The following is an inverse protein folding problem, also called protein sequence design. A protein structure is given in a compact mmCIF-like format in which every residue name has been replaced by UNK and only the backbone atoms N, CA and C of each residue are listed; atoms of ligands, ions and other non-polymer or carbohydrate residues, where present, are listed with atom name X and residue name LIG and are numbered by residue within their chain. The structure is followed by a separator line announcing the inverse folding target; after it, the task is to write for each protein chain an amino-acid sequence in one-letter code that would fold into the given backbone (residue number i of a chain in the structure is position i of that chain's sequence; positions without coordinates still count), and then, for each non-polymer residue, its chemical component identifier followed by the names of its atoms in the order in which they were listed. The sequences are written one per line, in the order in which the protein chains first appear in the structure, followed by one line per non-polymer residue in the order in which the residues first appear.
data_IF_030429315578
#
_entry.id   IF_030429315578
#
_cell.length_a   1.000
_cell.length_b   1.000
_cell.length_c   1.000
_cell.angle_alpha   90.00
_cell.angle_beta   90.00
_cell.angle_gamma   90.00
#
_symmetry.space_group_name_H-M   'P 1'
#
loop_
_entity.id
_entity.type
_entity.pdbx_description
1 polymer ?
#
# COMPACT_ATOMS: atom_id res chain seq x y z
N UNK A 1 24.51 13.28 3.05
CA UNK A 1 23.07 12.92 3.51
C UNK A 1 22.54 11.69 3.15
N UNK A 2 21.79 11.33 4.36
CA UNK A 2 21.36 9.26 4.39
C UNK A 2 20.10 9.71 3.08
N UNK A 3 20.68 8.57 2.58
CA UNK A 3 19.76 8.10 0.99
C UNK A 3 18.45 7.47 2.09
N UNK A 4 17.56 6.96 1.09
CA UNK A 4 16.18 6.33 1.36
C UNK A 4 15.31 6.81 3.06
N UNK A 5 15.11 5.49 3.67
CA UNK A 5 13.65 5.80 4.63
C UNK A 5 14.07 6.76 5.73
N UNK A 6 15.57 6.34 6.38
CA UNK A 6 16.09 7.20 7.49
C UNK A 6 16.04 8.64 7.28
N UNK A 7 15.75 9.35 5.70
CA UNK A 7 16.51 10.44 5.56
C UNK A 7 15.32 11.60 6.58
N UNK A 8 14.60 10.77 7.12
CA UNK A 8 13.22 11.37 7.50
C UNK A 8 13.33 10.71 9.00
N UNK A 9 14.26 10.41 9.60
CA UNK A 9 14.34 9.92 10.94
C UNK A 9 13.62 11.00 11.92
N UNK A 10 14.17 12.37 11.82
CA UNK A 10 13.95 13.02 12.32
C UNK A 10 12.50 13.90 12.91
N UNK A 11 11.41 12.66 12.11
CA UNK A 11 10.01 12.99 11.86
C UNK A 11 9.29 11.71 12.03
N UNK A 12 10.27 10.89 12.57
CA UNK A 12 9.92 9.71 13.04
C UNK A 12 10.16 9.21 14.67
N UNK A 13 9.63 8.31 15.19
CA UNK A 13 10.20 8.10 16.60
C UNK A 13 10.87 7.47 17.14
N UNK A 14 11.74 6.74 16.66
CA UNK A 14 12.93 5.80 16.89
C UNK A 14 13.97 6.72 17.07
N UNK A 15 14.28 6.68 18.69
CA UNK A 15 15.36 8.02 19.14
C UNK A 15 16.78 7.21 19.38
N UNK A 16 17.23 6.03 19.07
CA UNK A 16 18.19 5.33 18.91
C UNK A 16 18.45 4.87 17.98
N UNK A 17 19.83 5.30 17.08
CA UNK A 17 20.03 4.94 15.69
C UNK A 17 20.49 3.85 15.72
N UNK A 18 21.66 3.18 16.51
CA UNK A 18 21.55 1.55 16.69
C UNK A 18 20.50 0.67 16.71
N UNK A 19 19.55 0.92 16.71
CA UNK A 19 17.76 0.86 16.85
C UNK A 19 17.12 0.85 15.30
N UNK A 20 17.76 1.62 14.11
CA UNK A 20 17.24 2.33 12.85
C UNK A 20 17.90 0.51 11.87
N UNK A 21 16.49 -0.20 11.63
CA UNK A 21 16.54 -1.14 10.83
C UNK A 21 17.00 -0.78 9.55
N UNK A 22 17.13 -1.55 8.17
CA UNK A 22 17.46 -0.81 7.02
C UNK A 22 17.87 -2.27 6.61
N UNK A 23 16.93 -2.09 5.31
CA UNK A 23 17.18 -3.24 4.04
C UNK A 23 18.14 -2.53 2.34
N UNK A 24 18.47 -1.07 2.67
CA UNK A 24 18.14 -0.40 1.80
C UNK A 24 17.03 0.33 1.01
N UNK A 25 16.45 0.79 2.01
CA UNK A 25 15.61 1.24 1.22
C UNK A 25 15.88 2.78 0.45
N UNK A 26 15.07 2.62 -1.02
CA UNK A 26 15.46 3.76 -1.62
C UNK A 26 14.45 5.19 -1.98
N UNK A 27 14.58 5.93 -2.44
CA UNK A 27 13.82 6.83 -2.72
C UNK A 27 12.95 6.57 -3.61
N UNK A 28 11.93 5.90 -3.82
CA UNK A 28 10.88 5.12 -5.02
C UNK A 28 10.55 6.42 -6.12
N UNK A 29 10.84 5.81 -7.74
CA UNK A 29 10.62 6.48 -9.06
C UNK A 29 9.09 7.01 -9.06
N UNK A 30 9.28 8.36 -9.96
CA UNK A 30 8.01 8.65 -9.87
C UNK A 30 8.60 8.27 -11.27
N UNK A 31 7.45 8.01 -12.35
CA UNK A 31 7.70 7.71 -13.82
C UNK A 31 6.87 7.57 -14.43
N UNK A 32 6.77 8.86 -15.62
CA UNK A 32 6.08 9.01 -16.58
C UNK A 32 5.27 7.48 -17.02
N UNK A 33 4.00 7.91 -17.18
CA UNK A 33 3.45 7.15 -18.34
C UNK A 33 2.44 7.22 -19.48
N UNK A 34 3.56 7.79 -20.31
CA UNK A 34 3.50 9.17 -21.83
C UNK A 34 2.69 8.28 -22.64
N UNK A 35 3.02 7.09 -22.94
CA UNK A 35 2.64 6.18 -24.25
C UNK A 35 0.88 5.38 -23.77
N UNK A 36 0.74 5.81 -22.82
CA UNK A 36 -0.49 5.40 -21.78
C UNK A 36 -2.09 6.67 -22.75
N UNK A 37 -1.25 7.76 -22.41
CA UNK A 37 -2.14 8.99 -23.14
C UNK A 37 -3.28 8.25 -24.26
N UNK A 38 -3.01 7.60 -25.09
CA UNK A 38 -3.65 7.82 -26.00
C UNK A 38 -4.93 6.31 -25.40
N UNK A 39 -4.63 5.58 -24.66
CA UNK A 39 -5.49 5.02 -23.79
C UNK A 39 -6.61 5.30 -22.76
N UNK A 40 -5.74 6.68 -22.41
CA UNK A 40 -6.27 7.55 -21.05
C UNK A 40 -7.19 8.37 -21.87
N UNK A 41 -7.57 8.35 -23.03
CA UNK A 41 -7.76 9.37 -23.94
C UNK A 41 -7.56 10.98 -24.37
N UNK A 42 -8.31 11.69 -25.08
CA UNK A 42 -7.33 13.03 -24.99
C UNK A 42 -7.64 13.80 -24.25
N UNK A 43 -8.54 13.54 -22.91
CA UNK A 43 -8.18 14.20 -22.08
C UNK A 43 -6.98 14.95 -20.84
N UNK A 44 -6.23 13.27 -21.31
CA UNK A 44 -5.14 13.11 -20.42
C UNK A 44 -4.47 13.92 -20.33
N UNK A 45 -4.48 14.15 -19.25
CA UNK A 45 -2.69 15.15 -18.50
C UNK A 45 -1.44 14.46 -18.16
N UNK A 46 -0.63 14.79 -17.90
CA UNK A 46 0.69 14.35 -17.00
C UNK A 46 0.46 12.88 -15.91
N UNK A 47 0.29 11.62 -16.44
CA UNK A 47 0.12 10.46 -15.49
C UNK A 47 1.73 10.47 -15.02
N UNK A 48 1.58 10.41 -13.73
CA UNK A 48 2.81 9.77 -12.81
C UNK A 48 2.20 8.88 -11.90
N UNK A 49 3.10 7.62 -12.13
CA UNK A 49 2.97 6.40 -11.27
C UNK A 49 4.28 6.71 -10.21
N UNK A 50 4.18 6.71 -8.81
CA UNK A 50 4.54 6.31 -7.66
C UNK A 50 5.29 4.95 -7.29
N UNK A 51 6.04 4.40 -7.80
CA UNK A 51 6.61 2.87 -7.67
C UNK A 51 7.44 2.46 -6.25
N UNK A 52 6.06 1.95 -5.37
CA UNK A 52 7.33 1.91 -4.07
C UNK A 52 7.21 -0.12 -4.74
N UNK A 53 7.20 -0.50 -5.48
CA UNK A 53 7.29 -2.05 -5.98
C UNK A 53 9.12 -2.36 -5.99
N UNK A 54 10.02 -0.52 -6.16
CA UNK A 54 11.70 -0.67 -5.37
C UNK A 54 11.54 -1.16 -4.81
N UNK A 55 10.78 -0.81 -3.56
CA UNK A 55 11.54 -1.00 -1.94
C UNK A 55 11.59 -2.58 -1.81
N UNK A 56 12.69 -3.00 -0.47
CA UNK A 56 12.86 -4.25 0.07
C UNK A 56 11.57 -5.39 0.47
N UNK A 57 11.64 -6.69 -0.37
CA UNK A 57 10.65 -7.02 -0.51
C UNK A 57 9.55 -6.85 -1.76
N UNK A 58 10.05 -5.95 -2.32
CA UNK A 58 9.00 -5.37 -3.56
C UNK A 58 7.58 -4.93 -3.38
N UNK A 59 7.90 -3.97 -2.27
CA UNK A 59 5.99 -3.55 -1.33
C UNK A 59 6.61 -2.55 -0.77
N UNK A 60 5.55 -1.31 -1.01
CA UNK A 60 5.28 -0.35 0.23
C UNK A 60 5.11 -1.36 1.72
N UNK A 61 4.75 -1.54 1.91
CA UNK A 61 5.11 -2.45 3.25
C UNK A 61 5.98 -2.14 3.89
N UNK A 62 7.34 -1.78 3.38
CA UNK A 62 8.62 -1.90 3.77
C UNK A 62 8.59 -1.11 4.69
N UNK A 63 7.92 0.10 4.35
CA UNK A 63 8.30 1.43 4.85
C UNK A 63 7.76 1.10 6.30
N UNK A 64 6.28 0.80 6.50
CA UNK A 64 5.97 0.20 7.60
C UNK A 64 6.48 -0.58 8.38
N UNK A 65 7.16 -1.37 8.40
CA UNK A 65 7.36 -2.96 8.45
C UNK A 65 9.04 -2.18 9.26
N UNK A 66 9.38 -1.42 8.46
CA UNK A 66 10.80 -0.65 8.79
C UNK A 66 11.05 -0.07 10.25
N UNK A 67 10.15 1.00 10.14
CA UNK A 67 9.92 1.61 11.14
C UNK A 67 8.97 0.69 12.42
N UNK A 68 8.07 -0.30 12.39
CA UNK A 68 7.19 -0.62 13.36
C UNK A 68 8.27 -1.92 14.10
N UNK A 69 9.11 -2.67 13.07
CA UNK A 69 10.19 -3.93 14.24
C UNK A 69 11.76 -2.77 14.14
N UNK A 70 11.77 -1.63 13.74
CA UNK A 70 13.07 -0.75 14.36
C UNK A 70 12.08 -0.71 16.36
N UNK A 71 11.33 0.05 16.17
CA UNK A 71 10.28 0.40 17.08
C UNK A 71 10.22 -0.98 18.06
N UNK A 72 9.84 -2.19 17.65
CA UNK A 72 10.34 -3.21 18.57
C UNK A 72 11.30 -3.71 18.77
N UNK A 73 12.20 -3.49 18.48
CA UNK A 73 13.69 -3.78 18.83
C UNK A 73 13.59 -2.13 20.00
N UNK A 74 13.40 -1.34 19.82
CA UNK A 74 14.01 -0.82 20.60
C UNK A 74 13.28 -0.50 22.01
N UNK A 75 11.77 -0.97 22.01
CA UNK A 75 11.06 -1.76 23.27
C UNK A 75 11.65 -3.04 24.07
N UNK A 76 12.18 -3.54 23.26
CA UNK A 76 13.13 -4.62 24.00
C UNK A 76 11.63 -6.00 23.62
N UNK A 77 11.00 -5.87 22.42
CA UNK A 77 10.19 -6.88 22.04
C UNK A 77 11.09 -8.25 21.36
N UNK A 78 10.71 -9.21 21.66
CA UNK A 78 11.37 -10.45 21.20
C UNK A 78 10.69 -11.09 20.11
N UNK A 79 9.25 -11.37 20.18
CA UNK A 79 8.31 -12.02 19.41
C UNK A 79 7.32 -11.24 18.58
N UNK A 80 7.68 -11.43 17.20
CA UNK A 80 5.97 -10.47 16.60
C UNK A 80 5.50 -11.11 15.96
N UNK A 81 4.04 -11.11 15.91
CA UNK A 81 3.03 -11.65 15.20
C UNK A 81 2.43 -11.29 14.16
N UNK A 82 1.67 -11.36 13.08
CA UNK A 82 1.15 -10.91 11.93
C UNK A 82 -0.32 -11.56 11.28
N UNK A 83 -1.32 -11.34 11.31
CA UNK A 83 -1.88 -11.65 10.02
C UNK A 83 -1.76 -10.75 8.26
N UNK A 84 -1.57 -11.51 7.58
CA UNK A 84 -1.27 -11.16 6.50
C UNK A 84 -1.73 -12.04 5.19
N UNK A 85 -2.34 -10.89 4.31
CA UNK A 85 -2.49 -11.80 3.16
C UNK A 85 -1.34 -11.68 2.07
N UNK A 86 -0.58 -11.66 2.17
CA UNK A 86 1.08 -11.70 1.76
C UNK A 86 2.16 -10.55 1.99
N UNK A 87 2.28 -9.56 1.35
CA UNK A 87 3.16 -8.52 1.09
C UNK A 87 3.27 -8.10 2.74
N UNK A 88 2.26 -8.16 3.77
CA UNK A 88 2.85 -7.54 5.09
C UNK A 88 3.74 -8.64 5.89
N UNK A 89 3.43 -9.91 5.81
CA UNK A 89 4.12 -11.07 5.67
C UNK A 89 5.68 -10.66 5.99
N UNK A 90 5.57 -10.55 4.65
CA UNK A 90 6.88 -10.88 3.43
C UNK A 90 7.92 -9.81 4.05
N UNK A 91 7.30 -8.31 4.31
CA UNK A 91 8.11 -7.33 5.14
C UNK A 91 8.40 -7.20 6.49
N UNK A 92 7.02 -8.21 7.35
CA UNK A 92 7.55 -8.41 8.53
C UNK A 92 8.95 -9.32 8.60
N UNK A 93 8.84 -10.26 8.19
CA UNK A 93 9.97 -11.07 8.46
C UNK A 93 11.31 -11.03 7.74
N UNK A 94 11.32 -10.13 6.50
CA UNK A 94 12.56 -9.40 6.03
C UNK A 94 13.31 -8.76 7.27
N UNK A 95 12.13 -7.69 7.89
CA UNK A 95 13.22 -6.80 8.82
C UNK A 95 12.82 -7.58 10.61
N UNK A 96 12.18 -8.51 10.90
CA UNK A 96 12.61 -9.14 11.85
C UNK A 96 13.49 -9.71 11.72
N UNK A 97 13.88 -10.64 10.88
CA UNK A 97 15.20 -11.41 10.58
C UNK A 97 16.75 -10.59 10.64
N UNK A 98 16.38 -9.19 9.66
CA UNK A 98 17.12 -8.54 10.38
C UNK A 98 17.82 -7.91 11.94
N UNK A 99 16.71 -7.61 12.64
CA UNK A 99 16.81 -7.25 13.33
C UNK A 99 16.84 -8.26 14.56
N UNK A 100 16.85 -9.45 14.26
CA UNK A 100 17.52 -10.49 14.94
C UNK A 100 15.93 -10.76 16.15
N UNK A 101 14.94 -10.87 15.51
CA UNK A 101 13.47 -11.00 16.19
C UNK A 101 12.85 -12.00 15.65
N UNK A 102 12.07 -12.62 16.44
CA UNK A 102 11.45 -13.91 16.52
C UNK A 102 10.41 -13.38 15.46
N UNK A 103 9.76 -13.91 14.43
CA UNK A 103 8.85 -13.61 13.68
C UNK A 103 7.63 -14.81 13.68
N UNK A 104 6.36 -14.74 13.71
CA UNK A 104 5.34 -15.58 14.03
C UNK A 104 4.04 -14.72 12.48
N UNK A 105 3.84 -16.05 11.59
CA UNK A 105 3.03 -15.37 10.11
C UNK A 105 1.91 -15.80 10.17
N UNK A 106 0.58 -15.82 9.83
CA UNK A 106 -0.37 -16.67 9.98
C UNK A 106 -1.34 -15.72 8.63
N UNK A 107 -1.24 -16.60 7.75
CA UNK A 107 -1.79 -16.50 6.54
C UNK A 107 -3.36 -17.22 5.94
N UNK A 108 -4.18 -16.47 5.30
CA UNK A 108 -5.02 -17.46 4.40
C UNK A 108 -5.08 -18.64 3.95
N UNK A 109 -5.19 -19.64 3.30
CA UNK A 109 -4.96 -20.95 2.42
C UNK A 109 -4.90 -20.27 1.26
N UNK A 110 -5.86 -19.20 0.63
CA UNK A 110 -5.95 -18.73 -0.28
C UNK A 110 -4.37 -18.03 -0.86
N UNK A 111 -3.84 -17.17 0.32
CA UNK A 111 -2.58 -16.30 0.32
C UNK A 111 -1.87 -16.81 -0.99
N UNK A 112 -1.01 -16.16 -1.78
CA UNK A 112 -0.36 -16.64 -3.11
C UNK A 112 0.62 -17.29 -2.89
N UNK A 113 1.50 -18.30 -3.32
CA UNK A 113 2.10 -19.22 -3.02
C UNK A 113 3.80 -18.67 -2.62
N UNK A 114 3.63 -17.35 -3.70
CA UNK A 114 5.01 -16.97 -3.79
C UNK A 114 5.41 -15.89 -2.28
N UNK A 115 4.75 -15.22 -1.95
CA UNK A 115 4.66 -14.57 -0.65
C UNK A 115 4.64 -15.39 0.74
N UNK A 116 4.17 -16.68 0.22
CA UNK A 116 4.36 -17.33 1.65
C UNK A 116 5.87 -18.42 1.91
N UNK A 117 6.41 -18.55 0.14
CA UNK A 117 7.27 -19.23 0.28
C UNK A 117 8.55 -17.96 0.30
N UNK A 118 8.51 -16.66 0.16
CA UNK A 118 9.38 -15.82 0.74
C UNK A 118 8.99 -15.50 2.44
N UNK A 119 8.31 -15.27 2.93
CA UNK A 119 8.06 -15.28 4.28
C UNK A 119 9.11 -16.34 5.03
N UNK A 120 8.86 -17.61 4.53
CA UNK A 120 9.65 -19.09 5.22
C UNK A 120 10.63 -18.56 4.73
N UNK A 121 10.97 -18.49 3.91
CA UNK A 121 13.07 -18.53 3.28
C UNK A 121 13.48 -17.40 3.97
N UNK A 122 12.75 -16.38 4.48
CA UNK A 122 13.25 -15.25 5.02
C UNK A 122 13.21 -15.52 6.74
N UNK A 123 13.25 -16.77 7.11
CA UNK A 123 13.15 -17.81 8.48
C UNK A 123 12.22 -17.38 9.53
N UNK A 124 10.99 -16.72 9.11
CA UNK A 124 9.71 -16.20 9.63
C UNK A 124 8.73 -18.02 9.86
N UNK A 125 8.41 -18.13 10.96
CA UNK A 125 7.48 -19.10 11.50
C UNK A 125 6.20 -19.03 10.95
N UNK A 126 5.64 -19.18 9.35
CA UNK A 126 4.62 -19.17 8.78
C UNK A 126 3.94 -20.26 8.82
N UNK A 127 2.32 -20.04 9.05
CA UNK A 127 1.36 -21.29 8.60
C UNK A 127 0.23 -20.74 8.15
N UNK A 128 -0.25 -21.27 6.94
CA UNK A 128 -1.57 -21.36 6.26
C UNK A 128 -2.97 -21.40 7.42
N UNK A 129 -3.83 -21.26 7.50
CA UNK A 129 -5.11 -20.92 8.32
C UNK A 129 -5.98 -21.44 7.32
N UNK A 130 -6.54 -22.13 7.49
CA UNK A 130 -7.91 -22.69 6.63
C UNK A 130 -9.19 -21.93 7.62
N UNK A 131 -9.08 -20.75 6.62
CA UNK A 131 -10.00 -19.99 6.82
C UNK A 131 -9.57 -18.24 6.41
N UNK A 132 -10.43 -16.99 6.80
CA UNK A 132 -10.19 -16.07 5.94
C UNK A 132 -8.99 -15.30 7.11
N UNK A 133 -8.62 -13.97 6.68
CA UNK A 133 -7.68 -12.89 7.14
C UNK A 133 -8.03 -12.89 8.73
N UNK A 134 -9.46 -12.62 8.72
CA UNK A 134 -10.06 -12.39 10.18
C UNK A 134 -9.85 -13.71 11.42
N UNK A 135 -9.69 -14.48 10.89
CA UNK A 135 -9.59 -15.89 11.65
C UNK A 135 -7.97 -16.01 12.15
N UNK A 136 -7.12 -15.48 11.02
CA UNK A 136 -5.75 -15.35 11.36
C UNK A 136 -5.41 -13.80 12.44
N UNK A 137 -6.57 -13.22 12.16
CA UNK A 137 -6.25 -12.00 13.17
C UNK A 137 -6.55 -12.25 14.78
N UNK A 138 -7.58 -13.32 14.47
CA UNK A 138 -8.31 -13.97 15.98
C UNK A 138 -7.19 -14.65 17.01
N UNK A 139 -6.63 -15.57 15.80
CA UNK A 139 -5.20 -16.33 16.31
C UNK A 139 -4.48 -15.48 16.79
N UNK A 140 -3.53 -14.52 16.29
CA UNK A 140 -2.68 -13.53 16.47
C UNK A 140 -3.14 -12.76 17.89
N UNK A 141 -4.28 -12.12 17.98
CA UNK A 141 -5.11 -11.62 18.97
C UNK A 141 -5.01 -12.72 20.09
N UNK A 142 -5.23 -13.91 20.37
CA UNK A 142 -5.49 -15.48 21.75
C UNK A 142 -3.96 -15.25 21.60
N UNK A 143 -3.00 -15.06 20.96
CA UNK A 143 -1.07 -15.36 20.82
C UNK A 143 -0.70 -14.10 21.67
N UNK A 144 -1.39 -12.66 21.58
CA UNK A 144 -0.73 -12.13 22.23
C UNK A 144 -0.77 -12.30 23.94
N UNK A 145 -1.74 -12.78 24.18
CA UNK A 145 -1.88 -13.08 25.86
C UNK A 145 -1.28 -14.30 25.69
N UNK A 146 -1.71 -15.46 25.39
CA UNK A 146 -1.07 -16.73 25.50
C UNK A 146 0.25 -16.48 25.06
N UNK A 147 1.04 -16.03 23.96
CA UNK A 147 2.37 -16.56 23.40
C UNK A 147 3.07 -15.39 23.81
N UNK A 148 2.84 -13.94 24.79
CA UNK A 148 3.38 -12.95 24.56
C UNK A 148 3.95 -12.35 23.40
N UNK A 149 3.09 -12.85 21.73
CA UNK A 149 3.58 -11.50 21.08
C UNK A 149 3.23 -10.49 20.78
N UNK A 150 3.95 -9.64 20.53
CA UNK A 150 3.49 -8.69 20.10
C UNK A 150 3.01 -8.65 18.94
N UNK A 151 1.65 -7.95 18.47
CA UNK A 151 0.77 -7.93 18.13
C UNK A 151 0.95 -7.13 16.46
N UNK A 152 1.36 -7.06 15.46
CA UNK A 152 1.68 -6.23 14.80
C UNK A 152 0.19 -6.54 13.70
N UNK A 153 -0.46 -6.42 13.62
CA UNK A 153 -1.98 -6.02 12.66
C UNK A 153 -1.99 -4.89 12.73
N UNK A 154 -2.86 -5.14 11.78
CA UNK A 154 -3.12 -3.29 11.08
C UNK A 154 -3.44 -2.56 12.11
N UNK A 155 -3.29 -1.80 12.26
CA UNK A 155 -3.77 -0.53 13.66
C UNK A 155 -3.99 -0.74 14.89
N UNK A 156 -3.04 -1.78 14.94
CA UNK A 156 -3.31 -2.59 16.47
C UNK A 156 -1.32 -1.95 17.34
N UNK A 157 -0.80 -1.38 16.39
CA UNK A 157 0.40 -0.51 16.92
C UNK A 157 0.70 0.51 15.65
N UNK A 158 0.84 1.90 16.46
CA UNK A 158 1.12 3.23 15.61
C UNK A 158 2.14 3.03 14.39
N UNK A 159 3.08 2.52 14.97
CA UNK A 159 4.22 2.35 14.20
C UNK A 159 4.49 2.13 12.73
N UNK A 160 3.45 1.44 12.06
CA UNK A 160 2.94 1.25 10.73
C UNK A 160 2.23 2.07 9.88
N UNK A 161 1.81 3.13 10.66
CA UNK A 161 1.42 4.22 9.80
C UNK A 161 2.47 5.38 10.34
N UNK A 162 2.82 5.59 11.22
CA UNK A 162 4.09 6.63 11.13
C UNK A 162 5.73 6.10 10.32
N UNK A 163 5.54 4.75 9.45
CA UNK A 163 6.45 4.22 8.77
C UNK A 163 5.89 4.79 7.62
N UNK A 164 4.72 4.91 7.16
CA UNK A 164 3.78 4.80 5.60
C UNK A 164 3.93 6.44 5.34
N UNK A 165 4.29 7.52 6.75
CA UNK A 165 3.75 8.30 6.70
C UNK A 165 4.95 9.38 6.13
N UNK A 166 6.19 8.45 5.36
CA UNK A 166 6.99 8.72 4.19
C UNK A 166 7.09 8.61 3.28
N UNK A 167 5.84 8.18 2.72
CA UNK A 167 5.61 8.08 1.29
C UNK A 167 5.08 9.34 1.22
N UNK A 168 4.01 9.95 2.24
CA UNK A 168 4.06 12.02 1.65
C UNK A 168 4.92 12.41 1.39
N UNK A 169 6.09 12.19 3.05
CA UNK A 169 7.02 13.06 3.05
C UNK A 169 8.15 13.29 2.03
N UNK A 170 8.60 12.17 1.73
CA UNK A 170 9.39 11.70 -0.15
C UNK A 170 8.20 12.30 -1.11
N UNK A 171 7.54 12.22 -1.63
CA UNK A 171 6.52 12.90 -2.10
C UNK A 171 6.44 13.82 -2.34
N UNK A 172 6.52 14.78 -1.36
CA UNK A 172 6.22 16.32 -1.01
C UNK A 172 7.76 16.66 -1.64
N UNK A 173 8.62 16.11 -0.70
CA UNK A 173 10.22 16.00 -1.67
C UNK A 173 10.65 16.17 -2.58
N UNK A 174 9.79 15.16 -3.38
CA UNK A 174 10.18 14.84 -4.83
C UNK A 174 9.32 15.75 -5.44
N UNK A 175 8.44 16.74 -5.17
CA UNK A 175 7.72 17.97 -5.93
C UNK A 175 7.67 19.43 -5.45
N UNK A 176 9.35 19.28 -5.22
CA UNK A 176 9.62 20.73 -4.47
C UNK A 176 8.78 21.66 -3.64
N UNK A 177 8.11 20.71 -2.17
CA UNK A 177 7.19 20.68 -1.22
C UNK A 177 6.09 21.49 -1.94
N UNK A 178 5.87 21.40 -3.12
CA UNK A 178 4.58 21.34 -3.76
C UNK A 178 4.15 20.28 -4.21
N UNK A 179 2.85 19.59 -3.27
CA UNK A 179 3.12 18.18 -3.59
C UNK A 179 1.46 18.16 -4.90
N UNK A 180 1.33 17.06 -5.28
CA UNK A 180 0.56 17.00 -6.61
C UNK A 180 -0.92 17.49 -6.13
N UNK A 181 -1.74 17.73 -6.82
CA UNK A 181 -3.45 17.95 -6.56
C UNK A 181 -4.06 16.75 -6.41
N UNK A 182 -3.79 15.90 -7.22
CA UNK A 182 -4.73 14.09 -6.75
C UNK A 182 -3.50 13.30 -6.54
N UNK A 183 -3.80 12.75 -5.68
CA UNK A 183 -3.19 11.61 -5.36
C UNK A 183 -4.24 10.14 -5.19
N UNK A 184 -4.19 9.23 -6.27
CA UNK A 184 -4.82 8.27 -6.41
C UNK A 184 -4.06 6.93 -5.82
N UNK A 185 -4.83 6.68 -4.23
CA UNK A 185 -3.83 4.89 -3.15
C UNK A 185 -5.17 4.03 -3.86
N UNK A 186 -4.83 2.95 -4.08
CA UNK A 186 -5.07 1.67 -3.70
C UNK A 186 -5.54 1.08 -2.48
N UNK A 187 -6.85 1.31 -1.94
CA UNK A 187 -7.20 0.91 -0.59
C UNK A 187 -7.90 0.01 -0.39
N UNK A 188 -6.86 -1.17 0.51
CA UNK A 188 -7.38 -1.95 1.22
C UNK A 188 -8.01 -1.29 2.99
N UNK A 189 -6.85 -1.68 3.80
CA UNK A 189 -6.84 -1.50 5.15
C UNK A 189 -6.24 0.15 5.34
N UNK A 190 -5.94 1.51 4.16
CA UNK A 190 -5.75 2.15 4.04
C UNK A 190 -4.89 2.91 4.68
N UNK A 191 -3.88 1.96 5.12
CA UNK A 191 -3.04 2.39 5.81
C UNK A 191 -1.80 3.52 5.23
N UNK A 192 -1.47 3.12 4.33
CA UNK A 192 -0.43 4.56 3.48
C UNK A 192 -1.38 5.51 3.35
N UNK A 193 -2.68 5.42 2.73
CA UNK A 193 -3.84 6.88 2.23
C UNK A 193 -3.72 7.64 3.34
N UNK A 194 -3.57 6.87 5.06
CA UNK A 194 -3.56 7.65 6.58
C UNK A 194 -2.48 8.03 6.27
N UNK A 195 -1.54 7.71 6.49
CA UNK A 195 -0.19 7.83 6.88
C UNK A 195 0.52 9.05 5.67
N UNK A 196 -0.07 9.08 4.53
CA UNK A 196 -0.07 10.15 3.42
C UNK A 196 -0.58 11.52 4.08
N UNK A 197 -1.59 11.22 4.42
CA UNK A 197 -2.85 12.12 5.01
C UNK A 197 -2.06 13.25 6.39
N UNK A 198 -1.94 11.78 6.84
CA UNK A 198 -1.07 12.62 8.21
C UNK A 198 0.43 13.53 8.08
N UNK A 199 1.15 12.83 7.22
CA UNK A 199 2.43 13.16 6.69
C UNK A 199 1.96 15.19 6.29
N UNK A 200 1.21 15.08 5.02
CA UNK A 200 0.78 16.28 4.40
C UNK A 200 0.05 17.56 5.91
N UNK A 201 -0.52 16.89 6.67
CA UNK A 201 -0.95 17.83 8.11
C UNK A 201 0.43 18.53 8.56
N UNK A 202 0.97 17.76 8.66
CA UNK A 202 2.09 17.31 9.87
C UNK A 202 3.22 18.35 9.02
N UNK A 203 3.91 18.36 7.95
CA UNK A 203 4.28 19.53 6.97
C UNK A 203 3.34 20.46 6.94
N UNK A 204 2.41 20.76 6.88
CA UNK A 204 1.79 22.38 6.73
C UNK A 204 1.37 22.54 8.35
N UNK A 205 1.33 21.64 9.13
CA UNK A 205 1.62 22.51 10.62
C UNK A 205 3.06 22.96 10.67
N UNK A 206 3.76 22.43 10.04
CA UNK A 206 5.66 23.37 10.26
C UNK A 206 6.02 24.32 9.39
N UNK A 207 4.61 24.55 8.64
CA UNK A 207 4.88 25.73 7.51
C UNK A 207 5.95 25.28 6.15
N UNK A 208 5.73 23.34 5.82
CA UNK A 208 6.58 23.76 4.61
C UNK A 208 5.89 23.35 3.01
N UNK A 209 4.78 22.96 3.60
CA UNK A 209 3.60 22.84 2.44
C UNK A 209 2.18 23.95 3.03
N UNK A 210 1.55 24.36 1.89
CA UNK A 210 0.42 25.19 2.02
C UNK A 210 -0.30 24.29 1.41
N UNK A 211 -1.55 24.99 1.64
CA UNK A 211 -3.35 24.97 1.15
C UNK A 211 -2.90 25.02 -0.12
N UNK A 212 -3.74 24.97 -1.50
CA UNK A 212 -4.61 23.62 -0.91
C UNK A 212 -3.76 22.41 -1.12
N UNK A 213 -3.86 21.30 0.41
CA UNK A 213 -3.40 19.99 0.13
C UNK A 213 -3.82 18.70 -0.62
N UNK A 214 -3.01 17.84 -1.22
CA UNK A 214 -3.46 16.95 -2.07
C UNK A 214 -4.69 16.40 -2.03
N UNK A 215 -5.95 16.61 -3.17
CA UNK A 215 -6.65 15.53 -3.24
C UNK A 215 -6.98 14.01 -2.86
N UNK A 216 -6.73 13.12 -1.60
CA UNK A 216 -6.60 12.04 -1.60
C UNK A 216 -7.83 11.04 -1.79
N UNK A 217 -7.70 10.14 -2.66
CA UNK A 217 -8.70 9.43 -3.52
C UNK A 217 -8.33 8.38 -3.56
N UNK A 218 -8.99 7.56 -2.37
CA UNK A 218 -9.72 6.03 -2.29
C UNK A 218 -9.68 5.37 -3.30
N UNK A 219 -8.79 4.28 -3.97
CA UNK A 219 -9.02 3.74 -4.90
C UNK A 219 -9.80 1.97 -4.31
N UNK A 220 -10.33 1.41 -4.67
CA UNK A 220 -11.30 0.06 -4.22
C UNK A 220 -11.36 -0.74 -5.86
N UNK A 221 -11.41 -2.27 -5.75
CA UNK A 221 -12.25 -2.92 -6.95
C UNK A 221 -13.28 -2.71 -6.38
N UNK A 222 -14.21 -3.05 -7.36
CA UNK A 222 -16.05 -3.13 -7.29
C UNK A 222 -16.78 -4.65 -6.63
N UNK A 223 -15.75 -5.27 -6.61
CA UNK A 223 -15.97 -6.59 -5.94
C UNK A 223 -15.77 -6.76 -4.44
N UNK A 224 -15.31 -5.50 -4.33
CA UNK A 224 -14.68 -5.16 -2.76
C UNK A 224 -14.72 -3.93 -2.36
N UNK A 225 -15.53 -3.00 -2.11
CA UNK A 225 -15.85 -1.54 -2.06
C UNK A 225 -16.24 -1.16 -0.75
N UNK A 226 -15.99 -1.49 0.61
CA UNK A 226 -16.84 -0.86 1.58
C UNK A 226 -16.97 0.75 1.41
N UNK A 227 -15.28 1.58 1.76
CA UNK A 227 -15.29 2.57 1.49
C UNK A 227 -15.53 3.55 0.72
N UNK A 228 -16.16 2.99 -0.48
CA UNK A 228 -16.54 3.83 -1.30
C UNK A 228 -17.95 3.84 -0.85
N UNK A 229 -18.71 2.55 -0.84
CA UNK A 229 -20.38 2.66 -0.44
C UNK A 229 -20.67 3.32 0.92
N UNK A 230 -19.39 3.63 1.95
CA UNK A 230 -19.92 4.55 3.03
C UNK A 230 -19.68 6.01 2.47
N UNK A 231 -18.84 5.87 1.36
CA UNK A 231 -18.62 7.42 0.87
C UNK A 231 -19.66 7.92 0.70
N UNK A 232 -20.14 6.93 -0.37
CA UNK A 232 -21.08 7.49 -1.49
C UNK A 232 -22.58 8.14 -0.48
N UNK A 233 -22.68 7.15 0.60
CA UNK A 233 -23.56 6.81 1.55
C UNK A 233 -23.68 7.82 3.01
N UNK A 234 -22.88 8.77 2.66
CA UNK A 234 -22.20 10.01 3.69
C UNK A 234 -21.82 9.58 5.49
N UNK A 235 -21.76 7.82 5.09
CA UNK A 235 -21.62 7.37 6.44
C UNK A 235 -19.52 7.57 6.82
N UNK A 236 -19.55 7.70 8.46
CA UNK A 236 -18.27 7.97 8.82
C UNK A 236 -17.66 6.32 9.06
N UNK A 237 -18.38 5.38 8.90
CA UNK A 237 -17.81 3.97 8.82
C UNK A 237 -18.24 3.11 7.53
N UNK A 238 -17.90 2.07 7.49
CA UNK A 238 -17.88 1.24 6.73
C UNK A 238 -18.75 0.16 6.94
N UNK A 239 -19.63 -0.60 6.78
CA UNK A 239 -19.99 -1.77 6.83
C UNK A 239 -19.73 -3.10 6.07
N UNK A 240 -19.12 -4.33 6.79
CA UNK A 240 -18.76 -5.37 5.99
C UNK A 240 -19.59 -6.00 4.99
N UNK A 241 -18.15 -5.75 4.10
CA UNK A 241 -18.44 -6.56 2.29
C UNK A 241 -18.79 -7.39 2.72
N UNK A 242 -19.99 -8.32 2.19
CA UNK A 242 -20.14 -9.25 1.72
C UNK A 242 -19.30 -9.89 0.37
N UNK A 243 -18.95 -11.55 0.43
CA UNK A 243 -18.45 -12.04 -0.80
C UNK A 243 -17.93 -11.30 -1.43
N UNK A 244 -16.53 -10.79 -0.99
CA UNK A 244 -15.38 -9.60 -1.30
C UNK A 244 -14.65 -11.04 -2.38
N UNK A 245 -14.34 -10.43 -3.57
CA UNK A 245 -13.90 -10.85 -4.46
C UNK A 245 -12.99 -10.21 -4.98
N UNK A 246 -11.93 -10.40 -5.89
CA UNK A 246 -10.98 -9.04 -6.81
C UNK A 246 -9.85 -9.93 -6.90
N UNK A 247 -9.31 -9.74 -8.09
CA UNK A 247 -7.86 -10.04 -9.15
C UNK A 247 -6.98 -9.08 -7.95
N UNK A 248 -7.20 -8.19 -7.42
CA UNK A 248 -6.29 -7.13 -6.75
C UNK A 248 -6.62 -7.63 -4.94
N UNK A 249 -6.15 -8.72 -4.74
CA UNK A 249 -5.73 -9.31 -3.69
C UNK A 249 -5.83 -8.35 -2.32
N UNK A 250 -4.61 -7.44 -2.55
CA UNK A 250 -3.91 -6.53 -1.53
C UNK A 250 -5.05 -5.38 -0.88
N UNK A 251 -6.04 -5.42 -1.90
CA UNK A 251 -7.00 -4.57 -1.56
C UNK A 251 -8.13 -5.19 -1.22
N UNK A 252 -8.42 -6.43 -1.17
CA UNK A 252 -9.47 -7.02 -0.55
C UNK A 252 -9.54 -7.31 0.45
N UNK A 253 -10.33 -6.12 1.07
CA UNK A 253 -10.37 -5.92 2.55
C UNK A 253 -11.64 -5.77 3.20
N UNK A 254 -12.55 -6.65 3.56
CA UNK A 254 -14.08 -6.81 3.76
C UNK A 254 -14.34 -5.64 4.91
N UNK A 255 -13.44 -5.46 5.40
CA UNK A 255 -13.75 -4.68 6.98
C UNK A 255 -12.59 -4.05 7.61
N UNK A 256 -12.43 -2.86 7.11
CA UNK A 256 -10.93 -1.96 7.51
C UNK A 256 -11.40 -1.49 8.93
N UNK A 257 -10.10 -1.88 9.60
CA UNK A 257 -9.94 -1.21 11.35
C UNK A 257 -10.34 0.15 11.28
N UNK A 258 -9.60 0.90 9.82
CA UNK A 258 -9.34 2.33 9.85
C UNK A 258 -9.98 3.13 9.43
N UNK A 259 -11.15 2.40 8.65
CA UNK A 259 -12.26 3.34 8.13
C UNK A 259 -12.83 4.17 8.03
N UNK A 260 -12.73 4.69 9.22
CA UNK A 260 -13.60 6.13 10.01
C UNK A 260 -11.78 7.46 9.38
N UNK A 261 -10.88 6.40 9.64
CA UNK A 261 -9.85 7.58 9.69
C UNK A 261 -9.32 7.40 7.94
N UNK A 262 -9.74 6.86 7.23
CA UNK A 262 -9.70 6.31 5.32
C UNK A 262 -10.77 7.29 5.17
N UNK A 263 -12.25 7.42 5.42
CA UNK A 263 -13.44 8.43 5.55
C UNK A 263 -12.82 10.09 5.32
N UNK A 264 -12.00 10.19 6.64
CA UNK A 264 -11.65 11.36 6.64
C UNK A 264 -11.29 12.09 6.26
N UNK A 265 -9.86 11.56 5.98
CA UNK A 265 -8.51 12.10 5.07
C UNK A 265 -8.93 12.16 3.76
N UNK A 266 -10.20 11.21 3.32
CA UNK A 266 -10.84 11.65 1.91
C UNK A 266 -11.79 12.82 1.74
N UNK A 267 -12.61 12.87 2.81
CA UNK A 267 -13.56 14.22 3.10
C UNK A 267 -12.51 15.49 3.24
N UNK A 268 -11.57 15.63 4.40
CA UNK A 268 -11.03 16.35 4.79
C UNK A 268 -10.26 17.11 3.63
N UNK A 269 -9.82 16.27 2.99
CA UNK A 269 -8.77 16.43 1.73
C UNK A 269 -9.89 16.87 0.60
N UNK A 270 -10.93 17.17 0.61
CA UNK A 270 -11.82 17.43 -0.38
C UNK A 270 -12.10 16.04 -1.59
N UNK A 271 -11.16 15.55 -1.41
CA UNK A 271 -10.80 14.12 -2.45
C UNK A 271 -12.57 13.02 -2.57
N UNK A 272 -12.02 12.00 -2.81
CA UNK A 272 -13.39 11.19 -3.12
C UNK A 272 -12.85 8.89 -2.62
N UNK A 273 -14.21 8.35 -3.35
CA UNK A 273 -13.71 7.35 -3.23
C UNK A 273 -14.19 6.75 -4.37
N UNK A 274 -13.67 5.89 -5.30
CA UNK A 274 -13.81 5.45 -6.19
C UNK A 274 -13.65 3.65 -6.39
N UNK A 275 -14.91 2.76 -7.12
CA UNK A 275 -14.10 1.44 -7.23
C UNK A 275 -14.13 1.38 -8.94
N UNK A 276 -13.21 -0.03 -9.17
CA UNK A 276 -13.37 -0.18 -10.62
C UNK A 276 -13.38 -1.73 -10.97
N UNK A 277 -13.50 -2.52 -11.60
CA UNK A 277 -14.02 -3.42 -12.12
C UNK A 277 -12.87 -4.19 -12.34
N UNK A 278 -12.65 -5.41 -11.95
CA UNK A 278 -11.65 -6.01 -12.58
C UNK A 278 -11.08 -6.45 -13.88
N UNK A 279 -11.78 -6.62 -14.55
CA UNK A 279 -11.73 -6.34 -15.72
C UNK A 279 -10.71 -4.97 -16.40
N UNK A 280 -11.28 -3.90 -16.15
CA UNK A 280 -10.78 -2.63 -16.19
C UNK A 280 -9.14 -2.66 -15.42
N UNK A 281 -9.56 -2.90 -14.29
CA UNK A 281 -7.70 -3.68 -13.44
C UNK A 281 -7.03 -4.18 -14.35
N UNK A 282 -7.32 -5.45 -14.76
CA UNK A 282 -6.32 -6.12 -15.87
C UNK A 282 -5.96 -5.38 -17.02
N UNK A 283 -7.03 -4.67 -17.39
CA UNK A 283 -7.05 -4.13 -18.81
C UNK A 283 -5.73 -3.15 -19.04
N UNK A 284 -5.63 -2.09 -17.33
CA UNK A 284 -5.13 -1.03 -17.06
C UNK A 284 -3.65 -1.53 -16.98
N UNK A 285 -3.44 -2.70 -15.78
CA UNK A 285 -2.01 -3.91 -15.82
C UNK A 285 -1.78 -4.08 -17.15
N UNK A 286 -2.62 -4.40 -18.12
CA UNK A 286 -1.87 -4.86 -19.42
C UNK A 286 -1.18 -3.90 -20.49
N UNK A 287 -1.71 -2.67 -20.49
CA UNK A 287 -1.53 -1.48 -20.87
C UNK A 287 -0.45 -0.94 -20.55
N UNK A 288 0.04 -0.55 -19.46
CA UNK A 288 0.89 -0.37 -18.54
C UNK A 288 2.18 -1.08 -19.03
N UNK A 289 2.16 -2.10 -18.86
CA UNK A 289 3.09 -3.34 -19.34
C UNK A 289 3.70 -3.38 -21.11
N UNK A 290 2.79 -3.21 -21.56
CA UNK A 290 3.26 -3.38 -22.97
C UNK A 290 3.55 -1.97 -23.65
N UNK A 291 2.86 -0.84 -23.28
CA UNK A 291 2.93 0.46 -23.31
C UNK A 291 4.31 1.03 -23.02
N UNK A 292 4.49 0.86 -21.53
CA UNK A 292 5.06 1.33 -20.83
C UNK A 292 6.97 0.99 -20.45
N UNK A 293 6.52 -0.70 -20.38
CA UNK A 293 7.04 -1.74 -19.80
C UNK A 293 7.52 -1.85 -18.46
N UNK A 294 6.37 -1.15 -17.56
CA UNK A 294 5.80 -0.78 -16.04
C UNK A 294 4.77 -2.33 -15.54
N UNK A 295 5.85 -2.93 -14.72
CA UNK A 295 4.70 -4.16 -14.40
C UNK A 295 3.91 -3.88 -13.29
N UNK A 296 2.97 -3.03 -13.33
CA UNK A 296 2.20 -2.56 -12.24
C UNK A 296 1.27 -3.83 -11.29
N UNK A 297 0.74 -3.93 -9.83
CA UNK A 297 0.57 -4.81 -9.83
C UNK A 297 -1.38 -4.84 -9.86
N UNK A 298 -1.69 -5.31 -9.66
CA UNK A 298 -3.06 -5.12 -9.78
C UNK A 298 -4.08 -4.13 -8.91
N UNK A 299 -3.33 -4.23 -7.50
CA UNK A 299 -3.64 -2.63 -6.91
C UNK A 299 -3.24 -1.85 -7.70
N UNK A 300 -1.88 -1.45 -7.84
CA UNK A 300 -1.73 -0.51 -8.64
C UNK A 300 -2.19 0.15 -10.15
N UNK A 301 -2.86 -1.21 -10.68
CA UNK A 301 -3.19 -0.96 -12.08
C UNK A 301 -4.59 -0.12 -11.44
N UNK A 302 -5.39 -0.98 -10.63
CA UNK A 302 -6.91 0.04 -10.01
C UNK A 302 -6.54 1.31 -10.23
N UNK A 303 -5.38 2.02 -9.30
CA UNK A 303 -5.43 3.50 -9.66
C UNK A 303 -5.03 3.94 -11.47
N UNK A 304 -4.61 3.61 -12.39
CA UNK A 304 -4.61 3.84 -13.46
C UNK A 304 -6.10 3.56 -14.32
N UNK A 305 -7.00 2.46 -14.04
CA UNK A 305 -8.28 2.41 -14.37
C UNK A 305 -8.94 3.15 -13.67
N UNK A 306 -9.36 3.66 -12.75
CA UNK A 306 -9.84 4.92 -11.57
C UNK A 306 -9.44 6.15 -12.25
N UNK A 307 -8.29 6.60 -12.74
CA UNK A 307 -7.92 8.14 -13.01
C UNK A 307 -8.41 8.03 -14.71
N UNK A 308 -8.49 6.57 -15.49
CA UNK A 308 -9.29 7.08 -16.79
C UNK A 308 -10.84 7.13 -16.53
N UNK A 309 -11.53 6.39 -15.79
CA UNK A 309 -12.91 6.22 -15.04
C UNK A 309 -13.30 7.63 -14.88
N UNK A 310 -12.17 8.22 -13.76
CA UNK A 310 -12.56 9.87 -13.26
C UNK A 310 -12.18 10.92 -14.24
N UNK A 311 -11.34 10.76 -15.42
CA UNK A 311 -10.98 11.40 -16.25
C UNK A 311 -12.76 11.57 -16.82
N UNK A 312 -12.61 10.85 -17.48
CA UNK A 312 -14.38 10.62 -18.54
C UNK A 312 -15.41 10.85 -17.75
N UNK A 313 -15.74 10.63 -16.42
CA UNK A 313 -15.94 11.64 -15.58
C UNK A 313 -16.18 12.76 -15.59
N UNK A 314 -15.09 13.70 -16.19
CA UNK A 314 -14.64 14.91 -15.28
C UNK A 314 -14.65 14.67 -13.96
N UNK A 315 -14.67 14.13 -13.04
CA UNK A 315 -14.46 14.58 -11.82
C UNK A 315 -12.58 15.11 -11.27
N UNK A 316 -11.86 14.45 -12.24
CA UNK A 316 -10.62 14.85 -12.15
C UNK A 316 -10.38 15.74 -13.81
N UNK A 317 -9.40 16.49 -13.70
CA UNK A 317 -9.11 17.64 -15.01
C UNK A 317 -7.62 16.41 -15.70
N UNK A 318 -7.69 16.95 -16.70
CA UNK A 318 -5.98 16.63 -17.25
C UNK A 318 -5.42 17.59 -17.26
N UNK A 319 -5.53 18.98 -16.49
CA UNK A 319 -4.71 19.57 -15.82
C UNK A 319 -4.25 19.25 -15.12
N UNK A 320 -4.91 18.72 -14.23
CA UNK A 320 -4.30 18.25 -12.40
C UNK A 320 -3.36 17.37 -12.55
N UNK A 321 -2.55 17.73 -11.91
CA UNK A 321 -1.17 16.98 -11.60
C UNK A 321 -1.51 15.56 -10.61
N UNK A 322 -1.73 14.98 -11.10
CA UNK A 322 -2.25 13.29 -10.54
C UNK A 322 -0.94 12.49 -10.04
N UNK A 323 -1.08 11.93 -9.50
CA UNK A 323 -0.03 10.67 -8.81
C UNK A 323 -0.59 9.67 -8.15
N UNK A 324 -0.71 8.40 -9.57
CA UNK A 324 -0.80 7.07 -8.75
C UNK A 324 0.11 6.02 -8.22
N UNK A 325 -0.67 5.38 -7.09
CA UNK A 325 0.68 4.59 -6.58
C UNK A 325 0.63 3.12 -7.22
N UNK A 326 1.68 3.05 -7.43
CA UNK A 326 2.03 1.25 -7.51
C UNK A 326 2.53 0.83 -6.34
N UNK A 327 1.89 -0.14 -5.47
CA UNK A 327 1.84 -0.56 -4.28
C UNK A 327 2.65 -1.58 -3.94
N UNK A 328 3.24 -2.33 -5.43
CA UNK A 328 4.34 -3.46 -5.04
C UNK A 328 4.52 -3.95 -6.51
N UNK A 329 5.14 -4.54 -6.60
CA UNK A 329 6.00 -4.83 -8.03
C UNK A 329 5.18 -6.06 -8.66
N UNK A 330 4.57 -5.99 -9.82
CA UNK A 330 3.72 -6.81 -10.28
C UNK A 330 4.60 -8.03 -10.69
N UNK A 331 5.46 -8.38 -10.34
CA UNK A 331 6.03 -9.40 -10.64
C UNK A 331 5.46 -10.57 -9.21
N UNK A 332 4.93 -10.35 -8.47
CA UNK A 332 4.72 -11.07 -7.38
C UNK A 332 2.93 -11.39 -8.10
N UNK A 333 3.03 -11.45 -8.73
CA UNK A 333 1.14 -11.78 -9.19
C UNK A 333 1.04 -12.84 -10.40
N UNK A 334 0.47 -13.30 -10.62
CA UNK A 334 0.36 -14.01 -11.53
C UNK A 334 0.59 -13.83 -12.78
N UNK A 335 1.12 -13.85 -14.02
CA UNK A 335 1.25 -13.19 -15.11
C UNK A 335 0.46 -14.23 -16.21
N UNK A 336 -0.12 -13.71 -17.33
CA UNK A 336 -0.48 -14.41 -18.60
C UNK A 336 0.52 -15.56 -19.11
N UNK A 337 0.57 -16.03 -19.50
CA UNK A 337 0.83 -17.50 -20.12
C UNK A 337 1.85 -17.53 -21.39
N UNK A 338 2.98 -17.94 -21.20
CA UNK A 338 3.10 -17.70 -22.30
C UNK A 338 2.68 -17.82 -23.97
N UNK A 339 2.21 -17.24 -25.08
CA UNK A 339 1.32 -17.99 -25.60
C UNK A 339 1.66 -18.49 -26.90
N UNK A 340 2.77 -18.44 -27.01
CA UNK A 340 3.59 -19.07 -28.16
C UNK A 340 5.31 -20.14 -28.10
N UNK A 341 5.14 -21.78 -28.54
CA UNK A 341 5.92 -22.03 -27.88
C UNK A 341 6.62 -22.16 -29.78
N UNK A 342 8.16 -22.07 -29.61
CA UNK A 342 8.94 -22.89 -30.74
C UNK A 342 9.71 -23.61 -30.65
N UNK A 343 9.37 -24.66 -31.83
CA UNK A 343 10.18 -26.46 -31.86
C UNK A 343 11.36 -26.22 -32.52
N UNK A 344 12.27 -25.96 -31.64
CA UNK A 344 14.00 -25.97 -32.11
C UNK A 344 14.61 -27.28 -32.47
N UNK A 345 13.40 -28.35 -33.33
CA UNK A 345 14.01 -29.36 -34.37
C UNK A 345 14.20 -28.65 -36.00
#
# INVERSE_FOLDING_TARGET
PVAGFWRYASMLPVTKAENRISLGEVVTPLIGLERCAGWLGAAAGKVIVKDEGRLPTGSFLARGLCLAVSMAKELGVEHLAIPTNGNAGAALAAYATRAQIESFVFCPADTPEINVREIAAQGAHVWRVNGLINDCGRIVGEGTNAMGWFNFSTLKEPYRIEGKKTMGLELAEQFDWQPPAVIMYPTGGGTGLIGMWKAFNELKQIGWIRDPLPRMVAVQAAGCAPIVRAYDAGQEEATLWQNAQTVAAGIRVPAAIGDFLILRAVRESNGFATAVEDQAILAAQQEAAMKEGVMLCPEGAATLAAYQQELASGRISGDESVVLFNCATGLKYPLAPVTQELDCT
#
